data_IF_780824962883
#
_entry.id   IF_780824962883
#
_cell.length_a   1.000
_cell.length_b   1.000
_cell.length_c   1.000
_cell.angle_alpha   90.00
_cell.angle_beta   90.00
_cell.angle_gamma   90.00
#
_symmetry.space_group_name_H-M   'P 1'
#
loop_
_entity.id
_entity.type
_entity.pdbx_description
1 polymer ?
#
# COMPACT_ATOMS: atom_id res chain seq x y z
N UNK A 1 -5.27 -3.74 3.58
CA UNK A 1 -4.90 -3.38 1.92
C UNK A 1 -3.96 -1.81 1.66
N UNK A 2 -2.85 -1.93 0.93
CA UNK A 2 -2.25 -0.77 0.23
C UNK A 2 -2.60 -0.58 -0.87
N UNK A 3 -2.86 0.59 -1.59
CA UNK A 3 -2.72 0.96 -2.80
C UNK A 3 -2.13 2.22 -3.20
N UNK A 4 -0.87 1.86 -4.31
CA UNK A 4 0.45 2.36 -4.58
C UNK A 4 -0.21 2.38 -6.46
N UNK A 5 0.66 3.96 -6.57
CA UNK A 5 0.70 4.31 -8.20
C UNK A 5 2.56 3.42 -8.31
N UNK A 6 2.29 2.53 -8.99
CA UNK A 6 3.97 1.72 -9.84
C UNK A 6 4.54 2.68 -10.81
N UNK A 7 3.95 3.71 -10.91
CA UNK A 7 4.63 4.71 -12.17
C UNK A 7 5.52 5.73 -11.81
N UNK A 8 4.94 5.80 -10.66
CA UNK A 8 5.53 7.22 -9.39
C UNK A 8 6.86 6.58 -8.45
N UNK A 9 7.86 7.07 -9.02
CA UNK A 9 9.35 6.69 -8.00
C UNK A 9 9.18 7.19 -6.85
N UNK A 10 8.52 8.11 -6.30
CA UNK A 10 8.28 8.38 -4.82
C UNK A 10 7.41 7.46 -4.21
N UNK A 11 6.57 7.34 -4.68
CA UNK A 11 5.35 6.01 -4.39
C UNK A 11 6.20 5.09 -4.01
N UNK A 12 7.34 4.44 -5.03
CA UNK A 12 7.80 2.89 -4.30
C UNK A 12 9.08 3.27 -3.10
N UNK A 13 9.12 4.52 -2.88
CA UNK A 13 10.08 5.08 -1.43
C UNK A 13 9.05 4.41 -0.48
N UNK A 14 7.48 5.50 -0.44
CA UNK A 14 7.06 5.41 0.44
C UNK A 14 6.38 4.13 0.68
N UNK A 15 5.72 3.39 -0.17
CA UNK A 15 5.85 1.88 -0.18
C UNK A 15 6.51 0.62 0.95
N UNK A 16 8.04 1.26 0.19
CA UNK A 16 9.06 0.34 0.71
C UNK A 16 9.32 0.57 2.36
N UNK A 17 8.90 1.76 2.86
CA UNK A 17 9.20 2.50 4.13
C UNK A 17 7.68 1.99 4.94
N UNK A 18 7.01 1.81 4.48
CA UNK A 18 5.21 1.28 5.14
C UNK A 18 5.62 -0.31 4.79
N UNK A 19 6.37 -0.92 4.15
CA UNK A 19 6.40 -2.61 3.95
C UNK A 19 6.89 -2.33 5.12
N UNK A 20 8.52 -1.98 5.26
CA UNK A 20 9.53 -2.16 5.78
C UNK A 20 8.43 -2.32 7.87
N UNK A 21 8.25 -1.33 7.96
CA UNK A 21 7.36 -1.03 9.23
C UNK A 21 6.47 -2.17 9.79
N UNK A 22 5.88 -2.99 8.22
CA UNK A 22 4.83 -4.22 8.58
C UNK A 22 5.76 -5.50 8.46
N UNK A 23 7.12 -5.54 8.11
CA UNK A 23 8.01 -6.70 8.41
C UNK A 23 8.25 -6.88 9.95
N UNK A 24 8.94 -5.75 10.33
CA UNK A 24 9.29 -5.52 11.53
C UNK A 24 8.06 -5.99 12.54
N UNK A 25 6.42 -5.94 11.88
CA UNK A 25 5.74 -6.36 13.00
C UNK A 25 5.26 -7.11 13.45
N UNK A 26 5.62 -8.48 11.90
CA UNK A 26 4.95 -9.48 11.27
C UNK A 26 4.45 -10.63 11.92
N UNK A 27 5.33 -10.56 13.14
CA UNK A 27 4.83 -11.95 14.21
C UNK A 27 3.39 -11.15 15.42
N UNK A 28 3.35 -10.06 15.17
CA UNK A 28 2.25 -8.94 16.13
C UNK A 28 0.74 -9.26 15.32
N UNK A 29 0.73 -8.78 13.87
CA UNK A 29 -0.51 -8.15 13.48
C UNK A 29 -0.94 -9.90 13.13
N UNK A 30 -2.01 -10.11 13.11
CA UNK A 30 -2.65 -11.80 12.15
C UNK A 30 -3.52 -11.19 11.25
N UNK A 31 -3.50 -10.11 10.50
CA UNK A 31 -4.67 -9.89 9.41
C UNK A 31 -3.77 -9.83 8.34
N UNK A 32 -4.28 -10.47 6.85
CA UNK A 32 -3.22 -10.43 5.83
C UNK A 32 -3.22 -9.00 5.13
N UNK A 33 -1.88 -9.06 4.92
CA UNK A 33 -1.73 -7.30 4.22
C UNK A 33 -1.44 -7.77 2.51
N UNK A 34 -1.88 -6.43 2.00
CA UNK A 34 -2.33 -6.94 0.37
C UNK A 34 -2.47 -5.92 0.21
N UNK A 35 -1.10 -5.75 -0.97
CA UNK A 35 -0.28 -4.52 -1.93
C UNK A 35 -1.42 -4.74 -3.27
N UNK A 36 -1.95 -3.52 -3.16
CA UNK A 36 -2.33 -3.40 -4.78
C UNK A 36 -1.64 -2.21 -5.39
N UNK A 37 -0.82 -2.55 -6.45
CA UNK A 37 -0.22 -1.64 -7.38
C UNK A 37 -0.65 -1.72 -8.62
N UNK A 38 -0.53 -0.31 -9.32
CA UNK A 38 -1.38 0.20 -10.64
C UNK A 38 0.00 0.90 -11.09
N UNK A 39 0.10 0.40 -12.33
CA UNK A 39 1.14 0.46 -13.29
C UNK A 39 0.79 0.14 -14.42
N UNK A 40 1.20 1.08 -15.50
CA UNK A 40 0.97 1.08 -16.93
C UNK A 40 2.38 0.01 -17.85
N UNK A 41 3.42 -0.16 -16.55
CA UNK A 41 4.74 -1.02 -17.10
C UNK A 41 5.22 -1.82 -15.74
N UNK A 42 4.62 -2.94 -15.62
CA UNK A 42 5.05 -4.11 -14.25
C UNK A 42 6.22 -4.23 -14.63
N UNK A 43 7.29 -4.44 -15.59
CA UNK A 43 8.70 -4.55 -15.67
C UNK A 43 9.29 -2.92 -14.82
N UNK A 44 9.28 -1.95 -15.38
CA UNK A 44 9.81 -1.01 -14.73
C UNK A 44 9.37 -0.98 -13.38
N UNK A 45 8.00 -1.08 -12.73
CA UNK A 45 7.93 -0.81 -11.34
C UNK A 45 8.61 -2.33 -10.67
N UNK A 46 8.51 -3.47 -11.06
CA UNK A 46 9.10 -4.67 -10.43
C UNK A 46 11.00 -4.38 -10.52
N UNK A 47 11.31 -3.76 -11.48
CA UNK A 47 13.11 -2.98 -11.51
C UNK A 47 13.31 -2.11 -10.59
N UNK A 48 12.25 -1.35 -10.11
CA UNK A 48 12.24 -0.39 -9.09
C UNK A 48 12.22 -1.33 -7.74
N UNK A 49 11.35 -1.93 -7.79
CA UNK A 49 11.43 -2.39 -6.24
C UNK A 49 12.56 -3.28 -6.06
N UNK A 50 12.69 -4.20 -7.43
CA UNK A 50 14.19 -5.09 -6.69
C UNK A 50 15.69 -4.49 -6.51
N UNK A 51 15.44 -2.42 -6.66
CA UNK A 51 16.65 -2.02 -6.13
C UNK A 51 16.79 -1.52 -4.28
N UNK A 52 15.26 -2.29 -3.92
CA UNK A 52 15.38 -2.03 -2.43
C UNK A 52 15.68 -3.57 -1.61
N UNK A 53 15.93 -4.80 -2.44
CA UNK A 53 15.75 -5.61 -2.40
C UNK A 53 15.15 -6.21 -0.64
N UNK A 54 14.01 -6.07 -0.98
CA UNK A 54 12.94 -6.12 0.02
C UNK A 54 11.84 -7.23 0.00
N UNK A 55 11.68 -8.27 1.27
CA UNK A 55 11.16 -9.62 1.61
C UNK A 55 9.38 -8.67 1.10
N UNK A 56 8.61 -9.26 0.76
CA UNK A 56 7.42 -8.50 0.99
C UNK A 56 6.70 -9.04 2.02
N UNK A 57 6.05 -8.23 2.93
CA UNK A 57 4.92 -8.56 3.95
C UNK A 57 3.82 -9.16 3.81
N UNK A 58 3.22 -8.62 2.62
CA UNK A 58 2.22 -9.01 2.21
C UNK A 58 1.72 -9.85 0.50
N UNK A 59 0.93 -9.69 0.27
CA UNK A 59 0.43 -10.70 -1.16
C UNK A 59 0.47 -9.31 -1.99
N UNK A 60 1.03 -9.18 -3.15
CA UNK A 60 1.41 -8.26 -3.84
C UNK A 60 0.17 -8.41 -5.41
N UNK A 61 -0.57 -7.84 -5.75
CA UNK A 61 -0.94 -7.43 -6.80
C UNK A 61 -1.02 -6.24 -8.20
N UNK A 62 -0.77 -6.58 -8.95
CA UNK A 62 -0.53 -5.57 -10.11
C UNK A 62 -1.44 -5.67 -11.58
N UNK A 63 -2.11 -4.03 -10.92
CA UNK A 63 -3.19 -3.79 -12.10
C UNK A 63 -2.23 -3.11 -13.42
N UNK A 64 -2.04 -3.43 -14.23
CA UNK A 64 -1.21 -2.82 -15.68
C UNK A 64 -2.26 -2.05 -16.65
N UNK A 65 -3.55 -2.10 -16.08
CA UNK A 65 -4.97 -1.32 -17.19
C UNK A 65 -5.40 -0.19 -16.23
N UNK A 66 -5.15 -0.01 -14.99
CA UNK A 66 -5.43 1.04 -14.64
C UNK A 66 -6.99 1.07 -14.21
N UNK A 67 -7.41 -0.17 -14.10
CA UNK A 67 -8.90 -0.44 -14.22
C UNK A 67 -9.50 0.29 -12.72
N UNK A 68 -9.21 -0.53 -11.83
CA UNK A 68 -9.28 -0.01 -10.67
C UNK A 68 -9.18 1.60 -10.17
N UNK A 69 -8.19 1.86 -10.70
CA UNK A 69 -8.04 3.87 -10.70
C UNK A 69 -9.43 4.31 -11.31
N UNK A 70 -10.15 4.04 -12.49
CA UNK A 70 -10.74 4.47 -12.97
C UNK A 70 -12.06 4.09 -12.20
N UNK A 71 -12.00 3.13 -11.68
CA UNK A 71 -13.23 2.49 -11.42
C UNK A 71 -13.82 3.19 -9.84
N UNK A 72 -12.93 3.61 -9.35
CA UNK A 72 -13.23 3.90 -7.84
C UNK A 72 -12.88 5.59 -7.78
N UNK A 73 -11.84 6.36 -8.87
CA UNK A 73 -11.70 7.10 -8.47
C UNK A 73 -10.19 7.29 -7.73
N UNK A 74 -9.94 6.77 -7.80
CA UNK A 74 -8.32 6.46 -6.44
C UNK A 74 -7.16 7.03 -6.77
N UNK A 75 -6.59 7.96 -6.01
CA UNK A 75 -5.48 8.82 -6.02
C UNK A 75 -5.43 10.06 -6.43
N UNK A 76 -6.82 10.36 -6.00
CA UNK A 76 -7.26 12.39 -6.38
C UNK A 76 -6.09 13.30 -5.53
N UNK A 77 -5.71 12.84 -4.83
CA UNK A 77 -4.53 14.02 -3.63
C UNK A 77 -3.41 12.95 -3.30
N UNK A 78 -3.57 11.63 -3.12
CA UNK A 78 -2.55 11.12 -2.43
C UNK A 78 -1.77 10.32 -3.77
N UNK A 79 -0.46 9.55 -3.39
CA UNK A 79 0.31 8.76 -3.89
C UNK A 79 0.06 7.52 -3.27
N UNK A 80 -0.36 7.37 -2.09
CA UNK A 80 -0.34 5.76 -1.79
C UNK A 80 -1.44 5.79 -0.59
N UNK A 81 -2.53 5.53 -0.71
CA UNK A 81 -3.79 4.65 0.06
C UNK A 81 -3.54 3.62 0.54
N UNK A 82 -3.82 3.73 2.05
CA UNK A 82 -4.00 2.42 2.50
C UNK A 82 -5.79 2.36 3.20
N UNK A 83 -6.08 1.27 3.31
CA UNK A 83 -7.44 1.09 3.77
C UNK A 83 -7.06 -0.33 4.80
N UNK A 84 -8.19 -0.05 5.89
CA UNK A 84 -8.44 -1.62 6.59
C UNK A 84 -9.77 -1.49 6.29
N UNK A 85 -10.18 -2.76 5.77
CA UNK A 85 -11.23 -3.41 5.73
C UNK A 85 -11.77 -4.29 7.06
N UNK A 86 -12.86 -4.08 7.39
CA UNK A 86 -13.17 -4.93 8.53
C UNK A 86 -13.78 -6.10 8.27
N UNK A 87 -13.95 -7.45 9.17
CA UNK A 87 -15.02 -8.49 8.79
C UNK A 87 -16.12 -8.30 8.00
N UNK A 88 -16.99 -7.07 7.69
CA UNK A 88 -17.90 -6.67 7.20
C UNK A 88 -17.90 -6.46 5.70
N UNK A 89 -16.52 -6.42 5.41
CA UNK A 89 -16.05 -5.74 3.90
C UNK A 89 -16.30 -4.37 3.98
N UNK A 90 -16.07 -3.71 5.19
CA UNK A 90 -16.15 -2.30 5.11
C UNK A 90 -14.99 -1.64 5.42
N UNK A 91 -14.62 -0.06 4.71
CA UNK A 91 -13.58 0.41 4.81
C UNK A 91 -13.44 1.14 6.11
N UNK A 92 -12.47 0.79 7.38
CA UNK A 92 -12.75 1.73 8.64
C UNK A 92 -11.62 2.63 8.94
N UNK A 93 -10.55 2.33 7.82
CA UNK A 93 -9.39 3.34 8.08
C UNK A 93 -9.29 3.91 6.70
N UNK A 94 -9.10 4.76 5.73
CA UNK A 94 -9.19 5.15 4.57
C UNK A 94 -7.95 6.44 4.71
N UNK A 95 -6.46 6.54 3.90
CA UNK A 95 -6.19 7.39 3.31
C UNK A 95 -4.78 7.02 3.25
N UNK A 96 -3.55 8.35 3.23
CA UNK A 96 -2.12 8.31 3.22
C UNK A 96 -1.27 8.25 4.75
N UNK A 97 -1.31 6.98 5.10
CA UNK A 97 -0.54 7.56 6.49
C UNK A 97 0.64 8.25 7.08
N UNK A 98 1.22 8.69 5.58
CA UNK A 98 2.17 9.69 5.67
C UNK A 98 2.02 10.81 5.88
N UNK A 99 0.67 11.38 5.17
CA UNK A 99 -0.03 12.73 4.88
C UNK A 99 -1.27 13.10 6.05
N UNK A 100 -1.38 12.13 6.47
CA UNK A 100 -2.86 12.19 7.43
C UNK A 100 -2.45 11.70 8.45
N UNK A 101 -1.90 12.24 9.75
CA UNK A 101 -1.79 12.19 11.19
C UNK A 101 -3.27 11.47 12.03
N UNK A 102 -4.06 11.63 11.71
CA UNK A 102 -5.51 10.51 12.07
C UNK A 102 -5.39 9.52 11.65
N UNK A 103 -4.77 8.64 10.58
CA UNK A 103 -4.81 7.84 9.52
C UNK A 103 -3.09 7.16 10.31
N UNK A 104 -2.56 8.17 10.34
CA UNK A 104 -0.93 7.74 11.00
C UNK A 104 -1.37 6.80 12.52
N UNK A 105 -2.20 7.82 12.90
CA UNK A 105 -2.44 7.31 14.64
C UNK A 105 -3.41 5.67 14.76
N UNK A 106 -4.25 5.64 13.72
CA UNK A 106 -4.95 4.42 13.20
C UNK A 106 -4.36 3.75 12.55
N UNK A 107 -3.06 4.11 11.91
CA UNK A 107 -2.14 3.12 11.40
C UNK A 107 -1.66 2.32 12.79
N UNK A 108 -0.62 2.98 13.30
CA UNK A 108 0.12 3.14 14.78
C UNK A 108 -0.72 1.83 15.24
N UNK A 109 -1.53 2.03 15.86
CA UNK A 109 -2.60 1.48 16.84
C UNK A 109 -2.77 -0.09 16.07
N UNK A 110 -2.67 -0.46 14.57
CA UNK A 110 -3.10 -1.51 14.28
C UNK A 110 -1.46 -2.14 14.29
N UNK A 111 -0.49 -1.81 14.37
CA UNK A 111 1.23 -1.71 14.23
C UNK A 111 1.59 -2.64 15.86
N UNK A 112 0.89 -2.02 16.89
CA UNK A 112 0.67 -2.51 18.01
C UNK A 112 0.73 -3.48 18.66
#
# INVERSE_FOLDING_TARGET
MCIIDGGCSLCIGDFVELNMNFLEQKDKYKFPLYYLVMTGDSVIFKSNLMKFDQELCGKLFVDTTYSLMQANQLFKESRIEVFLINKEDQIVISGNPFENTKVCHQYDDLLK
#
